data_IF_112432079996
#
_entry.id   IF_112432079996
#
_cell.length_a   1.000
_cell.length_b   1.000
_cell.length_c   1.000
_cell.angle_alpha   90.00
_cell.angle_beta   90.00
_cell.angle_gamma   90.00
#
_symmetry.space_group_name_H-M   'P 1'
#
loop_
_entity.id
_entity.type
_entity.pdbx_description
1 polymer ?
#
# COMPACT_ATOMS: atom_id res chain seq x y z
N UNK A 1 -39.83 -49.93 -27.72
CA UNK A 1 -38.37 -49.81 -27.50
C UNK A 1 -37.62 -50.08 -28.48
N UNK A 2 -36.94 -48.71 -28.31
CA UNK A 2 -36.14 -47.86 -28.94
C UNK A 2 -35.39 -47.20 -28.17
N UNK A 3 -33.96 -47.61 -28.52
CA UNK A 3 -32.62 -47.67 -28.09
C UNK A 3 -32.05 -46.06 -27.54
N UNK A 4 -31.74 -45.99 -26.42
CA UNK A 4 -30.66 -44.38 -25.76
C UNK A 4 -29.75 -44.60 -25.62
N UNK A 5 -28.45 -44.87 -26.72
CA UNK A 5 -26.85 -44.35 -26.56
C UNK A 5 -27.02 -43.19 -25.89
N UNK A 6 -26.27 -43.08 -24.52
CA UNK A 6 -25.02 -42.18 -24.18
C UNK A 6 -24.13 -41.79 -24.64
N UNK A 7 -23.44 -40.26 -24.31
CA UNK A 7 -22.30 -40.03 -24.61
C UNK A 7 -21.73 -39.59 -23.07
N UNK A 8 -20.61 -39.76 -22.32
CA UNK A 8 -20.04 -39.01 -21.43
C UNK A 8 -19.41 -37.70 -21.63
N UNK A 9 -19.66 -36.60 -20.83
CA UNK A 9 -18.80 -35.36 -20.28
C UNK A 9 -17.95 -35.39 -19.48
N UNK A 10 -16.85 -35.38 -19.98
CA UNK A 10 -15.38 -35.19 -19.20
C UNK A 10 -15.14 -33.53 -18.41
N UNK A 11 -14.79 -33.80 -17.23
CA UNK A 11 -14.50 -32.94 -16.34
C UNK A 11 -13.06 -32.26 -16.90
N UNK A 12 -13.08 -31.12 -16.98
CA UNK A 12 -11.94 -30.27 -17.37
C UNK A 12 -11.48 -28.96 -16.35
N UNK A 13 -10.48 -29.46 -15.52
CA UNK A 13 -10.08 -28.78 -14.55
C UNK A 13 -9.02 -27.65 -14.94
N UNK A 14 -8.99 -26.61 -14.89
CA UNK A 14 -7.93 -25.77 -15.23
C UNK A 14 -7.13 -25.49 -14.16
N UNK A 15 -5.89 -25.96 -13.74
CA UNK A 15 -4.62 -25.72 -12.77
C UNK A 15 -4.09 -24.39 -13.79
N UNK A 16 -4.06 -23.50 -12.81
CA UNK A 16 -3.06 -21.96 -13.22
C UNK A 16 -2.08 -22.85 -12.48
N UNK A 17 -0.41 -22.43 -13.24
CA UNK A 17 0.34 -22.45 -12.55
C UNK A 17 1.66 -21.96 -13.26
N UNK A 18 2.64 -21.13 -14.04
CA UNK A 18 3.82 -21.19 -13.06
C UNK A 18 4.64 -20.19 -14.30
N UNK A 19 5.01 -19.31 -13.19
CA UNK A 19 6.02 -17.79 -13.96
C UNK A 19 7.48 -18.63 -13.96
N UNK A 20 8.08 -18.22 -14.87
CA UNK A 20 9.27 -18.35 -14.74
C UNK A 20 10.25 -18.01 -15.88
N UNK A 21 10.92 -16.57 -15.89
CA UNK A 21 12.63 -16.05 -16.55
C UNK A 21 12.29 -15.95 -18.04
N UNK A 22 12.59 -14.71 -18.52
CA UNK A 22 13.21 -14.39 -19.61
C UNK A 22 13.86 -13.53 -19.49
N UNK A 23 15.33 -14.21 -19.45
CA UNK A 23 16.73 -13.69 -19.92
C UNK A 23 17.25 -13.91 -21.28
N UNK A 24 17.86 -12.35 -22.35
CA UNK A 24 18.61 -13.04 -23.42
C UNK A 24 17.89 -12.35 -24.48
N UNK A 25 18.86 -11.33 -24.64
CA UNK A 25 19.36 -10.57 -25.81
C UNK A 25 19.49 -10.89 -27.02
N UNK A 26 19.40 -9.56 -27.98
CA UNK A 26 19.66 -9.35 -29.62
C UNK A 26 18.98 -9.91 -30.29
N UNK A 27 18.47 -9.18 -31.70
CA UNK A 27 18.97 -8.82 -32.89
C UNK A 27 17.99 -7.46 -33.65
N UNK A 28 18.60 -6.73 -34.35
CA UNK A 28 17.94 -5.64 -34.96
C UNK A 28 17.48 -6.39 -36.69
N UNK A 29 16.55 -5.41 -36.92
CA UNK A 29 16.67 -5.05 -38.41
C UNK A 29 17.19 -3.79 -38.76
N UNK A 30 17.55 -3.48 -39.54
CA UNK A 30 18.27 -2.40 -40.35
C UNK A 30 16.70 -1.79 -41.28
N UNK A 31 16.60 -0.72 -41.07
CA UNK A 31 15.80 -0.36 -42.27
C UNK A 31 15.44 1.33 -42.33
N UNK A 32 16.13 2.42 -42.88
CA UNK A 32 15.86 3.61 -43.81
C UNK A 32 15.17 4.52 -42.74
N UNK A 33 15.64 6.04 -42.91
CA UNK A 33 15.26 7.13 -42.93
C UNK A 33 14.16 7.97 -43.39
N UNK A 34 13.33 8.73 -43.41
CA UNK A 34 13.78 10.48 -43.09
C UNK A 34 12.54 10.75 -42.21
N UNK A 35 12.54 12.21 -42.05
CA UNK A 35 13.98 13.30 -42.10
C UNK A 35 13.25 14.23 -40.36
N UNK A 36 14.28 15.18 -40.02
CA UNK A 36 14.38 15.70 -38.90
C UNK A 36 13.12 17.00 -38.66
N UNK A 37 12.90 17.22 -37.47
CA UNK A 37 11.75 19.00 -37.17
C UNK A 37 13.44 19.84 -37.18
N UNK A 38 13.01 20.92 -37.59
CA UNK A 38 13.90 22.36 -37.22
C UNK A 38 14.09 22.84 -35.93
N UNK A 39 15.36 23.19 -35.42
CA UNK A 39 15.98 24.03 -34.34
C UNK A 39 15.64 25.56 -34.86
N UNK A 40 14.92 25.87 -33.23
CA UNK A 40 14.43 27.66 -32.81
C UNK A 40 15.57 28.14 -33.08
N UNK A 41 15.49 29.77 -33.64
CA UNK A 41 17.16 30.71 -33.50
C UNK A 41 17.48 31.31 -32.44
N UNK A 42 18.93 31.24 -32.18
CA UNK A 42 19.49 31.99 -30.95
C UNK A 42 19.85 33.68 -31.83
N UNK A 43 19.08 34.85 -30.48
CA UNK A 43 19.41 36.07 -30.88
C UNK A 43 20.10 36.30 -29.66
N UNK A 44 20.65 37.24 -30.13
CA UNK A 44 21.95 38.40 -29.02
C UNK A 44 21.74 39.71 -29.94
N UNK A 45 21.94 40.84 -29.14
CA UNK A 45 21.79 41.31 -27.82
C UNK A 45 21.34 43.21 -28.46
N UNK A 46 20.62 43.92 -27.90
CA UNK A 46 20.78 45.49 -27.64
C UNK A 46 20.21 46.11 -26.47
N UNK A 47 20.54 47.38 -25.84
CA UNK A 47 20.74 48.10 -24.78
C UNK A 47 19.41 48.75 -24.24
N UNK A 48 19.12 49.60 -23.60
CA UNK A 48 19.78 49.89 -22.42
C UNK A 48 18.46 50.88 -21.28
N UNK A 49 18.84 51.39 -20.05
CA UNK A 49 17.85 52.45 -19.48
C UNK A 49 16.84 51.98 -18.36
N UNK A 50 16.75 51.86 -17.06
CA UNK A 50 17.37 53.27 -16.40
C UNK A 50 16.72 52.92 -15.12
N UNK A 51 17.93 52.98 -14.43
CA UNK A 51 17.99 53.74 -12.74
C UNK A 51 17.09 53.09 -11.55
N UNK A 52 17.68 52.52 -10.42
CA UNK A 52 17.77 52.40 -9.14
C UNK A 52 18.55 51.45 -8.20
N UNK A 53 19.46 52.10 -7.75
CA UNK A 53 20.82 50.95 -6.65
C UNK A 53 19.24 51.45 -5.24
N UNK A 54 20.09 49.97 -4.94
CA UNK A 54 20.57 50.06 -3.52
C UNK A 54 20.94 48.20 -3.10
N UNK A 55 22.41 48.16 -2.37
CA UNK A 55 22.93 47.29 -2.42
C UNK A 55 22.43 46.46 -1.24
N UNK A 56 22.74 45.11 -1.44
CA UNK A 56 23.27 44.57 0.04
C UNK A 56 24.49 43.11 -0.60
N UNK A 57 25.75 43.20 -0.55
CA UNK A 57 26.65 42.18 -0.46
C UNK A 57 25.90 41.17 0.30
N UNK A 58 26.28 39.94 1.17
CA UNK A 58 27.11 38.92 0.42
C UNK A 58 26.83 37.76 1.11
N UNK A 59 27.30 36.39 0.51
CA UNK A 59 28.58 35.71 0.40
C UNK A 59 28.30 34.38 0.04
N UNK A 60 28.63 33.80 -1.08
CA UNK A 60 29.23 32.55 -1.52
C UNK A 60 29.37 30.98 -0.99
N UNK A 61 28.25 30.32 -1.27
CA UNK A 61 28.78 28.45 -0.93
C UNK A 61 27.41 27.75 -1.95
N UNK A 62 28.10 27.30 -2.90
CA UNK A 62 27.19 26.31 -3.46
C UNK A 62 28.35 25.38 -4.41
N UNK A 63 29.05 24.49 -3.21
CA UNK A 63 29.97 23.41 -3.42
C UNK A 63 28.84 22.42 -4.52
N UNK A 64 29.82 21.93 -5.88
CA UNK A 64 29.27 20.78 -6.56
C UNK A 64 29.69 19.55 -6.18
N UNK A 65 28.55 18.88 -6.58
CA UNK A 65 28.14 17.40 -5.81
C UNK A 65 29.22 16.94 -6.58
N UNK A 66 30.33 16.10 -6.37
CA UNK A 66 31.12 15.36 -6.67
C UNK A 66 30.49 13.86 -6.54
N UNK A 67 29.78 12.85 -7.92
CA UNK A 67 29.97 11.59 -7.57
C UNK A 67 31.09 11.48 -6.85
N UNK A 68 31.64 10.20 -6.17
CA UNK A 68 32.27 9.48 -6.25
C UNK A 68 32.52 8.15 -6.76
N UNK A 69 32.36 7.59 -7.39
CA UNK A 69 32.09 6.25 -8.06
C UNK A 69 33.60 5.16 -7.45
N UNK A 70 33.71 4.55 -6.68
CA UNK A 70 34.62 3.46 -6.36
C UNK A 70 35.08 2.49 -7.84
N UNK A 71 35.89 1.98 -8.62
CA UNK A 71 36.40 1.23 -8.59
C UNK A 71 37.04 -0.03 -8.00
N UNK A 72 36.63 -1.10 -8.57
CA UNK A 72 36.76 -2.59 -7.59
C UNK A 72 38.30 -2.68 -8.42
N UNK A 73 39.40 -3.33 -7.41
CA UNK A 73 40.49 -3.88 -7.28
C UNK A 73 40.23 -5.48 -6.17
N UNK A 74 41.36 -6.41 -6.70
CA UNK A 74 40.84 -7.31 -6.70
C UNK A 74 41.47 -8.53 -4.97
N UNK A 75 40.72 -9.68 -4.92
CA UNK A 75 41.15 -10.39 -3.79
C UNK A 75 42.54 -10.79 -3.60
N UNK A 76 42.47 -10.78 -2.54
CA UNK A 76 43.84 -12.09 -1.92
C UNK A 76 43.28 -12.75 -0.70
N UNK A 77 43.43 -13.95 -0.58
CA UNK A 77 43.09 -14.48 0.45
C UNK A 77 44.68 -14.79 1.48
N UNK A 78 44.46 -14.46 3.04
CA UNK A 78 45.42 -14.96 3.86
C UNK A 78 44.51 -15.36 4.68
N UNK A 79 44.79 -16.46 5.40
CA UNK A 79 44.66 -17.51 7.13
C UNK A 79 45.16 -16.91 8.03
N UNK A 80 44.27 -16.45 8.97
CA UNK A 80 45.18 -17.34 10.59
C UNK A 80 45.74 -15.55 11.52
N UNK A 81 45.49 -15.02 12.73
CA UNK A 81 45.46 -15.77 13.53
C UNK A 81 45.17 -15.03 14.79
N UNK A 82 44.21 -16.03 16.21
CA UNK A 82 43.94 -14.84 16.97
C UNK A 82 45.19 -13.93 18.20
N UNK A 83 44.54 -13.05 18.19
CA UNK A 83 45.28 -11.82 19.28
C UNK A 83 43.76 -11.49 19.99
N UNK A 84 43.77 -11.24 21.12
CA UNK A 84 42.84 -10.30 22.37
C UNK A 84 43.61 -8.99 22.25
N UNK A 85 43.16 -8.21 22.14
CA UNK A 85 42.90 -6.97 22.33
C UNK A 85 41.98 -6.26 22.41
N UNK A 86 41.27 -6.20 24.42
CA UNK A 86 41.00 -4.94 24.63
C UNK A 86 40.56 -3.85 24.31
N UNK A 87 40.24 -2.44 23.89
CA UNK A 87 39.95 -1.08 23.87
C UNK A 87 38.72 -0.65 23.40
N UNK A 88 37.82 0.20 24.23
CA UNK A 88 36.69 0.96 24.44
C UNK A 88 36.46 1.44 22.95
N UNK A 89 34.99 1.08 23.05
CA UNK A 89 33.66 2.74 22.51
C UNK A 89 34.21 3.34 20.97
N UNK A 90 33.46 2.98 20.41
CA UNK A 90 32.40 3.64 19.48
C UNK A 90 31.60 2.41 18.89
N UNK A 91 29.83 2.64 19.20
CA UNK A 91 28.74 1.77 18.71
C UNK A 91 28.53 2.24 17.57
N UNK A 92 29.35 2.01 16.23
CA UNK A 92 29.21 1.63 14.90
C UNK A 92 27.58 0.25 15.13
N UNK A 93 26.87 0.82 14.34
CA UNK A 93 25.39 0.24 14.42
C UNK A 93 25.66 -0.97 14.30
N UNK A 94 25.45 -1.96 15.03
CA UNK A 94 25.19 -3.45 15.07
C UNK A 94 24.19 -3.78 14.03
N UNK A 95 23.73 -4.47 13.02
CA UNK A 95 22.55 -4.82 12.29
C UNK A 95 22.48 -5.79 13.06
N UNK A 96 20.67 -5.30 14.14
CA UNK A 96 20.04 -5.57 14.39
C UNK A 96 18.94 -6.44 13.67
N UNK A 97 19.42 -7.99 14.11
CA UNK A 97 18.24 -8.72 12.88
C UNK A 97 16.92 -8.66 13.34
N UNK A 98 15.98 -8.76 12.59
CA UNK A 98 14.38 -8.41 12.46
C UNK A 98 13.91 -8.54 13.68
N UNK A 99 13.92 -9.77 14.56
CA UNK A 99 13.77 -10.28 15.56
C UNK A 99 14.02 -9.92 16.63
N UNK A 100 15.54 -9.27 17.07
CA UNK A 100 15.89 -8.26 17.85
C UNK A 100 15.32 -7.12 17.96
N UNK A 101 15.36 -6.61 16.52
CA UNK A 101 14.48 -5.17 16.67
C UNK A 101 13.38 -5.49 17.42
N UNK A 102 12.24 -6.22 16.84
CA UNK A 102 10.87 -6.24 17.60
C UNK A 102 10.56 -6.52 18.50
N UNK A 103 11.71 -7.54 19.75
CA UNK A 103 12.16 -7.43 20.43
C UNK A 103 12.92 -6.28 21.59
N UNK A 104 13.49 -5.69 21.15
CA UNK A 104 13.60 -4.11 21.51
C UNK A 104 12.71 -3.21 21.71
N UNK A 105 11.82 -3.09 20.47
CA UNK A 105 10.91 -2.38 19.97
C UNK A 105 9.94 -2.21 21.30
N UNK A 106 9.65 -3.85 20.96
CA UNK A 106 8.44 -4.30 22.00
C UNK A 106 8.61 -3.69 23.42
N UNK A 107 9.82 -3.74 24.42
CA UNK A 107 9.88 -3.16 25.40
C UNK A 107 10.40 -1.40 25.50
N UNK A 108 10.56 -1.11 24.36
CA UNK A 108 10.96 0.64 24.46
C UNK A 108 9.18 1.04 24.29
N UNK A 109 8.53 0.48 23.33
CA UNK A 109 7.32 1.78 22.94
C UNK A 109 6.54 1.74 24.19
N UNK A 110 6.73 1.01 25.48
CA UNK A 110 5.95 1.62 26.74
C UNK A 110 6.59 2.77 27.39
N UNK A 111 7.87 2.47 27.34
CA UNK A 111 8.86 3.81 27.87
C UNK A 111 9.41 5.13 26.96
N UNK A 112 9.07 4.36 26.11
CA UNK A 112 9.80 5.64 24.88
C UNK A 112 9.41 5.37 23.54
N UNK A 113 7.31 5.81 23.19
CA UNK A 113 7.65 5.43 22.23
C UNK A 113 7.86 5.99 20.82
N UNK A 114 8.33 6.67 20.97
CA UNK A 114 9.44 7.94 19.80
C UNK A 114 10.65 7.43 19.11
N UNK A 115 11.33 7.32 20.31
CA UNK A 115 12.62 6.08 20.14
C UNK A 115 12.05 4.84 19.19
N UNK A 116 11.56 4.18 20.06
CA UNK A 116 10.79 2.58 19.25
C UNK A 116 10.27 3.06 17.95
N UNK A 117 9.39 4.18 17.70
CA UNK A 117 8.73 4.09 16.38
C UNK A 117 9.66 4.28 15.30
N UNK A 118 11.08 5.10 15.70
CA UNK A 118 12.04 5.96 14.83
C UNK A 118 12.96 5.01 14.75
N UNK A 119 13.13 3.77 15.65
CA UNK A 119 14.10 2.90 15.03
C UNK A 119 13.41 1.72 14.29
N UNK A 120 12.10 1.36 13.83
CA UNK A 120 11.55 0.49 13.77
C UNK A 120 10.98 1.37 12.09
N UNK A 121 10.91 2.57 12.04
CA UNK A 121 10.95 3.17 10.60
C UNK A 121 11.76 3.27 9.99
N UNK A 122 13.06 3.29 10.72
CA UNK A 122 14.50 3.20 9.95
C UNK A 122 15.00 1.97 9.65
N UNK A 123 14.71 0.55 10.21
CA UNK A 123 14.92 -0.84 10.32
C UNK A 123 13.60 -1.23 8.80
N UNK A 124 12.76 -0.64 8.77
CA UNK A 124 11.85 -1.46 8.00
C UNK A 124 11.47 -0.64 6.78
N UNK A 125 11.61 0.95 6.52
CA UNK A 125 11.14 1.71 5.66
C UNK A 125 12.36 2.76 5.31
N UNK A 126 12.63 3.12 3.82
CA UNK A 126 11.00 2.66 2.88
C UNK A 126 11.34 1.09 2.14
N UNK A 127 12.25 0.43 2.32
CA UNK A 127 11.88 -1.01 1.36
C UNK A 127 12.41 -1.98 2.92
N UNK A 128 10.79 -2.64 3.19
CA UNK A 128 10.87 -3.34 4.57
C UNK A 128 11.76 -5.16 3.89
N UNK A 129 12.28 -5.18 4.07
CA UNK A 129 12.25 -7.24 4.02
C UNK A 129 11.58 -8.19 3.78
N UNK A 130 11.87 -8.30 2.40
CA UNK A 130 10.52 -9.43 2.04
C UNK A 130 10.30 -10.62 3.29
N UNK A 131 10.96 -11.19 3.59
CA UNK A 131 11.00 -12.45 4.87
C UNK A 131 11.32 -11.70 6.13
N UNK A 132 9.94 -10.95 6.41
CA UNK A 132 10.28 -10.51 7.97
C UNK A 132 9.71 -11.98 8.46
N UNK A 133 10.08 -11.70 9.89
CA UNK A 133 9.69 -12.92 11.43
C UNK A 133 7.96 -12.65 11.41
N UNK A 134 7.36 -13.45 11.70
CA UNK A 134 6.25 -12.82 12.62
C UNK A 134 6.57 -11.72 13.43
N UNK A 135 5.47 -10.59 13.53
CA UNK A 135 6.03 -9.57 14.71
C UNK A 135 4.97 -10.15 15.76
N UNK A 136 5.68 -9.88 17.03
CA UNK A 136 5.11 -9.95 18.38
C UNK A 136 3.50 -9.20 18.30
N UNK A 137 2.63 -10.31 18.64
CA UNK A 137 0.89 -9.50 18.68
C UNK A 137 1.34 -8.52 19.42
N UNK A 138 2.02 -8.18 21.04
CA UNK A 138 1.93 -7.11 21.68
C UNK A 138 3.33 -5.61 21.07
N UNK A 139 3.89 -5.99 20.21
CA UNK A 139 4.43 -5.46 19.56
C UNK A 139 3.29 -4.24 18.52
N UNK A 140 1.99 -4.92 17.78
CA UNK A 140 1.49 -4.41 17.05
C UNK A 140 0.46 -3.60 17.84
N UNK A 141 -0.13 -4.01 19.35
CA UNK A 141 -1.50 -3.87 20.16
C UNK A 141 -0.58 -2.49 20.15
N UNK A 142 0.95 -1.99 20.87
CA UNK A 142 1.49 -0.90 21.37
C UNK A 142 1.85 -0.28 20.19
N UNK A 143 2.09 -0.52 19.18
CA UNK A 143 1.78 0.67 17.78
C UNK A 143 0.29 0.73 17.17
N UNK A 144 -0.78 0.12 17.56
CA UNK A 144 -1.60 0.66 17.56
C UNK A 144 -2.53 1.76 18.69
N UNK A 145 -1.88 1.77 19.40
CA UNK A 145 -1.89 2.97 20.69
C UNK A 145 -1.19 4.14 20.12
N UNK A 146 -0.33 3.99 19.24
CA UNK A 146 0.41 5.56 18.66
C UNK A 146 0.06 5.09 16.97
N UNK A 147 -0.98 4.62 16.72
CA UNK A 147 -1.33 4.33 15.19
C UNK A 147 -1.47 6.09 14.36
N UNK A 148 -1.56 7.07 14.99
CA UNK A 148 -1.15 8.18 14.04
C UNK A 148 0.19 8.42 13.27
N UNK A 149 0.81 7.70 14.53
CA UNK A 149 2.64 8.25 14.03
C UNK A 149 3.25 6.88 13.66
N UNK A 150 2.17 5.69 13.88
CA UNK A 150 2.85 4.52 13.56
C UNK A 150 2.40 3.87 12.07
N UNK A 151 1.41 4.50 11.28
CA UNK A 151 0.71 4.30 9.75
C UNK A 151 2.18 3.56 9.08
N UNK A 152 3.18 4.23 8.87
CA UNK A 152 3.94 3.93 7.71
C UNK A 152 4.56 2.53 8.67
N UNK A 153 4.81 2.38 9.80
CA UNK A 153 5.42 1.10 10.43
C UNK A 153 4.23 0.14 10.16
N UNK A 154 3.10 0.31 10.75
CA UNK A 154 1.83 -0.76 10.17
C UNK A 154 2.28 -1.27 8.64
N UNK A 155 1.85 -0.21 7.95
CA UNK A 155 1.77 -0.74 6.45
C UNK A 155 2.77 -1.52 5.98
N UNK A 156 4.46 -0.64 6.35
CA UNK A 156 5.51 -1.94 6.18
C UNK A 156 5.10 -3.29 6.51
N UNK A 157 4.84 -3.67 7.99
CA UNK A 157 4.77 -4.57 8.54
C UNK A 157 3.18 -5.79 7.23
N UNK A 158 2.85 -4.92 7.51
CA UNK A 158 1.43 -5.64 6.62
C UNK A 158 1.97 -5.90 5.41
N UNK A 159 2.76 -5.92 5.08
CA UNK A 159 3.44 -6.06 2.73
C UNK A 159 3.93 -7.58 3.55
N UNK A 160 4.03 -8.11 4.70
CA UNK A 160 4.18 -9.55 4.90
C UNK A 160 2.71 -10.47 5.11
N UNK A 161 2.51 -11.26 4.49
CA UNK A 161 1.44 -12.25 4.60
C UNK A 161 1.03 -12.82 6.21
N UNK A 162 2.22 -13.14 6.70
CA UNK A 162 2.31 -13.51 8.12
C UNK A 162 1.86 -12.51 8.79
N UNK A 163 2.46 -11.46 8.39
CA UNK A 163 1.93 -10.26 9.22
C UNK A 163 0.45 -9.67 9.82
N UNK A 164 -0.11 -9.87 8.26
CA UNK A 164 -1.30 -9.62 8.45
C UNK A 164 -2.66 -10.26 9.11
N UNK A 165 -1.79 -11.36 9.71
CA UNK A 165 -2.83 -12.35 10.22
C UNK A 165 -2.30 -12.20 12.11
N UNK A 166 -1.01 -11.63 12.14
CA UNK A 166 -0.63 -11.34 13.85
C UNK A 166 -1.82 -9.85 13.74
N UNK A 167 -1.20 -8.90 12.71
CA UNK A 167 -2.24 -7.67 12.92
C UNK A 167 -3.59 -7.38 13.18
N UNK A 168 -4.38 -8.70 12.17
CA UNK A 168 -5.95 -8.80 12.50
C UNK A 168 -6.22 -9.31 13.84
N UNK A 169 -5.34 -10.29 14.44
CA UNK A 169 -5.83 -11.12 15.39
C UNK A 169 -5.03 -10.15 17.06
N UNK A 170 -4.49 -8.67 16.76
CA UNK A 170 -4.02 -7.76 17.41
C UNK A 170 -5.24 -6.81 17.52
N UNK A 171 -6.07 -6.74 16.65
CA UNK A 171 -7.39 -5.97 16.74
C UNK A 171 -6.76 -4.43 15.39
N UNK A 172 -6.28 -4.94 14.48
CA UNK A 172 -5.92 -3.86 14.17
C UNK A 172 -6.88 -3.28 13.11
N UNK A 173 -7.79 -3.74 12.74
CA UNK A 173 -8.74 -3.59 11.74
C UNK A 173 -9.61 -2.38 12.14
N UNK A 174 -10.41 -3.07 13.25
CA UNK A 174 -11.39 -1.83 13.99
C UNK A 174 -10.34 -0.29 14.07
N UNK A 175 -8.96 -0.61 14.62
CA UNK A 175 -8.44 0.85 14.97
C UNK A 175 -7.67 1.49 14.12
N UNK A 176 -7.87 1.13 12.30
CA UNK A 176 -7.55 1.90 11.86
C UNK A 176 -8.80 2.53 10.84
N UNK A 177 -9.94 1.56 11.21
CA UNK A 177 -11.26 2.42 10.75
C UNK A 177 -11.61 3.51 11.67
N UNK A 178 -11.05 3.27 13.03
CA UNK A 178 -11.73 4.38 13.72
C UNK A 178 -10.66 5.92 14.02
N UNK A 179 -9.56 5.37 13.53
CA UNK A 179 -8.60 6.40 13.71
C UNK A 179 -8.47 6.98 11.59
N UNK A 180 -9.17 6.52 11.06
CA UNK A 180 -9.02 7.24 9.30
C UNK A 180 -9.41 8.39 9.19
N UNK A 181 -10.24 8.56 9.80
CA UNK A 181 -11.27 9.91 10.13
C UNK A 181 -10.46 11.09 10.12
N UNK A 182 -9.43 10.75 11.15
CA UNK A 182 -8.30 11.97 12.15
C UNK A 182 -7.32 12.02 11.03
N UNK A 183 -6.97 10.94 10.34
CA UNK A 183 -5.71 10.97 9.21
C UNK A 183 -5.77 11.77 8.21
N UNK A 184 -4.90 12.71 7.93
CA UNK A 184 -4.79 13.16 6.54
C UNK A 184 -3.37 12.67 5.29
N UNK A 185 -3.64 13.03 4.10
CA UNK A 185 -2.50 12.53 2.86
C UNK A 185 -1.48 11.51 3.36
N UNK A 186 -0.62 11.36 3.33
CA UNK A 186 0.22 9.85 3.49
C UNK A 186 -0.15 9.20 4.45
N UNK A 187 -0.15 9.62 5.66
CA UNK A 187 -0.63 8.81 6.74
C UNK A 187 -2.21 7.68 6.67
N UNK A 188 -3.11 8.66 6.03
CA UNK A 188 -4.51 8.42 5.59
C UNK A 188 -4.06 6.67 4.64
N UNK A 189 -3.37 7.68 3.87
CA UNK A 189 -3.32 6.70 2.51
C UNK A 189 -2.44 5.30 3.20
N UNK A 190 -1.45 4.74 3.64
CA UNK A 190 -0.95 4.17 4.43
C UNK A 190 -1.96 3.05 5.16
N UNK A 191 -2.68 3.89 6.33
CA UNK A 191 -3.33 3.33 7.09
C UNK A 191 -4.40 2.63 5.75
N UNK A 192 -5.01 3.32 5.14
CA UNK A 192 -6.22 2.37 4.25
C UNK A 192 -5.41 1.52 3.58
N UNK A 193 -4.44 1.16 3.09
CA UNK A 193 -3.67 0.45 2.31
C UNK A 193 -3.56 -0.92 2.95
N UNK A 194 -2.87 -0.29 4.17
CA UNK A 194 -2.80 -1.87 5.19
C UNK A 194 -4.63 -2.48 5.71
N UNK A 195 -4.90 -1.74 5.73
CA UNK A 195 -6.45 -1.68 6.09
C UNK A 195 -7.22 -3.23 4.89
N UNK A 196 -6.85 -2.15 3.57
CA UNK A 196 -6.83 -3.63 2.09
C UNK A 196 -5.57 -4.68 2.52
N UNK A 197 -4.98 -4.62 2.53
CA UNK A 197 -4.01 -5.74 2.73
C UNK A 197 -4.65 -6.72 4.00
N UNK A 198 -5.23 -6.02 5.22
CA UNK A 198 -5.77 -6.88 6.35
C UNK A 198 -6.65 -7.74 5.45
N UNK A 199 -7.86 -6.97 4.95
CA UNK A 199 -8.78 -7.69 4.28
C UNK A 199 -8.31 -9.25 3.30
N UNK A 200 -7.26 -8.88 2.84
CA UNK A 200 -7.01 -10.37 1.88
C UNK A 200 -6.97 -11.84 2.54
N UNK A 201 -6.51 -11.17 4.31
CA UNK A 201 -7.54 -12.46 5.12
C UNK A 201 -8.36 -12.59 5.80
N UNK A 202 -8.54 -13.78 5.83
CA UNK A 202 -10.40 -14.13 5.90
C UNK A 202 -10.97 -12.96 6.94
N UNK A 203 -10.46 -13.54 8.22
CA UNK A 203 -10.81 -13.20 9.37
C UNK A 203 -10.96 -11.59 9.46
N UNK A 204 -9.95 -10.53 9.08
CA UNK A 204 -10.42 -9.27 8.55
C UNK A 204 -10.60 -8.82 7.80
N UNK A 205 -11.25 -9.75 6.64
CA UNK A 205 -12.42 -9.51 5.90
C UNK A 205 -14.05 -9.45 6.37
N UNK A 206 -13.96 -10.40 7.20
CA UNK A 206 -15.31 -10.87 8.76
C UNK A 206 -15.02 -9.35 9.22
N UNK A 207 -13.71 -9.22 9.97
CA UNK A 207 -14.31 -8.08 10.70
C UNK A 207 -14.27 -6.57 10.46
N UNK A 208 -13.66 -6.22 8.72
CA UNK A 208 -14.09 -5.42 8.92
C UNK A 208 -15.66 -5.20 7.71
N UNK A 209 -16.48 -6.10 7.83
CA UNK A 209 -17.85 -6.26 7.42
C UNK A 209 -18.53 -5.91 8.47
N UNK A 210 -18.07 -6.76 9.63
CA UNK A 210 -19.16 -7.12 10.66
C UNK A 210 -18.85 -5.38 11.63
N UNK A 211 -17.96 -4.46 11.47
CA UNK A 211 -17.29 -3.11 12.13
C UNK A 211 -18.51 -2.00 11.32
N UNK A 212 -19.30 -1.63 12.57
CA UNK A 212 -20.12 -0.86 12.07
C UNK A 212 -19.84 0.01 11.50
N UNK A 213 -19.13 1.11 11.88
CA UNK A 213 -18.21 2.17 10.91
C UNK A 213 -17.96 2.13 9.87
N UNK A 214 -17.33 0.91 8.83
CA UNK A 214 -16.69 0.83 7.91
C UNK A 214 -16.93 1.47 7.36
N UNK A 215 -18.67 1.07 6.49
CA UNK A 215 -19.07 1.83 5.15
C UNK A 215 -18.79 3.27 5.47
N UNK A 216 -19.58 4.13 6.85
CA UNK A 216 -19.57 5.53 6.28
C UNK A 216 -17.85 6.10 6.42
N UNK A 217 -17.35 5.54 7.87
CA UNK A 217 -15.59 5.71 6.91
C UNK A 217 -14.97 5.89 5.62
N UNK A 218 -15.52 4.85 4.67
CA UNK A 218 -14.73 4.61 3.95
C UNK A 218 -15.30 5.55 2.70
N UNK A 219 -16.93 6.37 2.80
CA UNK A 219 -17.11 6.98 2.18
C UNK A 219 -16.66 8.06 2.55
N UNK A 220 -16.53 8.53 3.75
CA UNK A 220 -15.57 10.08 4.49
C UNK A 220 -14.12 10.16 3.59
N UNK A 221 -13.80 8.60 3.82
CA UNK A 221 -12.08 8.90 3.23
C UNK A 221 -12.18 9.05 1.90
N UNK A 222 -13.45 8.71 0.83
CA UNK A 222 -13.17 8.59 -0.53
C UNK A 222 -13.62 10.25 -0.85
N UNK A 223 -13.89 10.80 0.10
CA UNK A 223 -14.10 12.58 -0.25
C UNK A 223 -13.06 13.24 -0.05
N UNK A 224 -12.05 12.62 1.16
CA UNK A 224 -11.16 13.62 1.72
C UNK A 224 -9.98 13.39 1.24
N UNK A 225 -9.92 12.08 0.34
CA UNK A 225 -8.18 11.52 0.27
C UNK A 225 -8.13 11.45 -1.24
N UNK A 226 -7.02 11.77 -1.74
CA UNK A 226 -6.41 11.71 -2.98
C UNK A 226 -6.37 10.24 -3.57
N UNK A 227 -5.65 10.22 -4.65
CA UNK A 227 -5.91 9.01 -5.78
C UNK A 227 -6.06 7.97 -5.19
N UNK A 228 -4.62 8.02 -4.31
CA UNK A 228 -4.31 6.44 -3.79
C UNK A 228 -5.45 6.53 -2.52
N UNK A 229 -5.77 6.72 -1.88
CA UNK A 229 -6.61 7.09 -0.83
C UNK A 229 -7.50 6.84 -0.89
N UNK A 230 -8.58 7.00 -1.91
CA UNK A 230 -10.03 6.83 -2.78
C UNK A 230 -9.82 5.41 -3.13
N UNK A 231 -8.79 4.53 -4.07
CA UNK A 231 -8.62 3.25 -4.55
C UNK A 231 -8.35 2.18 -3.46
N UNK A 232 -7.75 2.78 -2.30
CA UNK A 232 -7.64 1.88 -1.30
C UNK A 232 -9.41 1.32 -0.14
N UNK A 233 -10.04 3.29 -0.12
CA UNK A 233 -11.27 3.16 -0.03
C UNK A 233 -12.30 1.95 -0.34
N UNK A 234 -11.85 2.74 -1.76
CA UNK A 234 -13.10 1.81 -2.94
C UNK A 234 -12.84 0.22 -3.15
N UNK A 235 -11.62 -0.12 -2.46
CA UNK A 235 -11.07 -1.81 -2.18
C UNK A 235 -11.71 -2.35 -1.14
N UNK A 236 -11.61 -1.73 -0.10
CA UNK A 236 -12.20 -1.74 1.26
C UNK A 236 -13.79 -2.33 1.20
N UNK A 237 -14.71 -1.16 0.59
CA UNK A 237 -16.25 -1.16 0.25
C UNK A 237 -16.28 -2.37 -0.99
N UNK A 238 -15.10 -3.05 -2.14
CA UNK A 238 -16.06 -3.69 -2.33
C UNK A 238 -15.52 -5.39 -1.38
N UNK A 239 -14.47 -5.28 -0.77
CA UNK A 239 -14.74 -6.34 0.17
C UNK A 239 -15.66 -6.56 1.37
N UNK A 240 -16.78 -5.30 1.75
CA UNK A 240 -17.79 -5.65 2.16
C UNK A 240 -18.79 -6.06 1.49
N UNK A 241 -19.15 -5.67 0.06
CA UNK A 241 -20.49 -5.42 -0.55
C UNK A 241 -19.85 -6.76 -0.93
N UNK A 242 -18.58 -7.43 -1.22
CA UNK A 242 -18.42 -8.73 -2.21
C UNK A 242 -18.82 -9.60 -1.28
N UNK A 243 -19.43 -10.07 0.36
CA UNK A 243 -19.31 -10.92 0.99
C UNK A 243 -20.68 -11.66 0.78
N UNK A 244 -20.84 -12.88 0.86
CA UNK A 244 -22.23 -13.61 0.96
C UNK A 244 -23.05 -13.46 2.24
N UNK A 245 -23.12 -12.01 2.96
CA UNK A 245 -23.90 -12.40 3.86
C UNK A 245 -24.38 -10.93 3.74
N UNK A 246 -25.64 -10.67 3.06
CA UNK A 246 -26.44 -9.50 2.36
C UNK A 246 -27.30 -9.23 3.96
N UNK A 247 -27.04 -9.98 4.99
CA UNK A 247 -27.72 -9.32 6.26
C UNK A 247 -27.11 -8.20 7.54
N UNK A 248 -26.08 -7.92 7.17
CA UNK A 248 -25.13 -6.87 7.79
C UNK A 248 -24.45 -5.93 7.29
N UNK A 249 -24.92 -5.60 6.19
CA UNK A 249 -24.43 -4.04 5.68
C UNK A 249 -24.85 -2.74 6.04
N UNK A 250 -24.12 -1.88 6.18
CA UNK A 250 -24.76 -0.78 7.52
C UNK A 250 -25.20 0.57 6.75
N UNK A 251 -25.49 0.07 5.20
CA UNK A 251 -26.13 1.16 4.04
C UNK A 251 -26.27 0.02 3.33
N UNK A 252 -27.26 1.14 2.22
CA UNK A 252 -28.06 0.40 1.36
C UNK A 252 -26.91 0.52 -0.02
N UNK A 253 -26.95 -0.36 -0.93
CA UNK A 253 -26.24 -0.75 -2.00
C UNK A 253 -26.15 0.96 -2.83
N UNK A 254 -27.15 0.88 -3.03
CA UNK A 254 -28.07 2.22 -3.91
C UNK A 254 -26.86 3.67 -3.60
N UNK A 255 -27.31 3.77 -1.80
CA UNK A 255 -25.66 5.02 -1.69
C UNK A 255 -24.87 5.28 -1.58
N UNK A 256 -24.04 4.10 -1.58
CA UNK A 256 -22.56 3.56 -1.43
C UNK A 256 -22.44 3.61 -3.30
N UNK A 257 -23.38 3.04 -3.93
CA UNK A 257 -23.14 3.10 -5.29
C UNK A 257 -22.91 5.12 -6.17
N UNK A 258 -23.87 5.53 -5.48
CA UNK A 258 -23.63 6.94 -5.64
C UNK A 258 -22.11 7.71 -5.44
N UNK A 259 -22.01 7.31 -3.61
CA UNK A 259 -21.09 8.08 -3.13
C UNK A 259 -19.46 7.64 -4.09
N UNK A 260 -19.65 5.94 -4.42
CA UNK A 260 -18.13 5.90 -5.43
C UNK A 260 -18.46 6.79 -7.03
N UNK A 261 -19.74 7.04 -7.23
CA UNK A 261 -19.95 7.67 -8.46
C UNK A 261 -19.48 8.81 -8.53
N UNK A 262 -19.79 9.41 -7.48
CA UNK A 262 -19.07 10.56 -7.18
C UNK A 262 -17.48 10.72 -6.89
N UNK A 263 -17.10 9.98 -5.97
CA UNK A 263 -15.80 9.78 -5.96
C UNK A 263 -14.44 8.73 -7.74
N UNK A 264 -15.25 8.75 -8.19
CA UNK A 264 -14.79 8.50 -9.12
C UNK A 264 -14.92 9.41 -10.42
N UNK A 265 -15.63 10.46 -10.32
CA UNK A 265 -15.87 11.86 -11.32
C UNK A 265 -14.47 12.82 -11.23
N UNK A 266 -13.58 12.83 -9.79
CA UNK A 266 -12.40 13.54 -9.37
C UNK A 266 -11.70 12.77 -9.57
N UNK A 267 -10.29 12.92 -9.14
CA UNK A 267 -9.12 12.49 -9.40
C UNK A 267 -8.99 11.08 -8.72
N UNK A 268 -9.11 10.00 -9.19
CA UNK A 268 -8.92 8.38 -9.47
C UNK A 268 -7.44 7.89 -9.87
N UNK A 269 -6.95 7.51 -8.99
CA UNK A 269 -6.02 6.43 -9.88
C UNK A 269 -6.59 5.14 -11.22
N UNK A 270 -5.78 4.89 -11.90
CA UNK A 270 -6.52 3.88 -12.75
C UNK A 270 -6.85 2.91 -12.19
N UNK A 271 -6.54 2.53 -11.33
CA UNK A 271 -6.23 1.39 -10.67
C UNK A 271 -8.14 1.24 -9.71
N UNK A 272 -7.78 2.75 -9.11
CA UNK A 272 -8.87 2.75 -7.89
C UNK A 272 -10.44 2.46 -9.38
N UNK A 273 -10.00 3.24 -10.61
CA UNK A 273 -11.62 3.19 -11.39
C UNK A 273 -11.78 2.09 -11.75
N UNK A 274 -10.71 1.02 -11.97
CA UNK A 274 -11.12 -0.46 -12.24
C UNK A 274 -11.97 -1.08 -11.04
N UNK A 275 -11.33 -0.81 -10.03
CA UNK A 275 -12.05 -1.35 -8.68
C UNK A 275 -13.41 -0.68 -8.42
N UNK A 276 -13.53 0.48 -8.67
CA UNK A 276 -15.09 1.47 -8.50
C UNK A 276 -15.57 1.07 -9.17
N UNK A 277 -15.55 0.68 -10.56
CA UNK A 277 -16.35 0.55 -12.10
C UNK A 277 -16.69 -1.46 -11.68
N UNK A 278 -15.79 -2.16 -10.78
CA UNK A 278 -16.43 -3.46 -10.49
C UNK A 278 -17.06 -3.51 -9.47
N UNK A 279 -16.71 -2.60 -8.29
CA UNK A 279 -18.26 -2.30 -7.42
C UNK A 279 -19.24 -1.58 -7.42
N UNK A 280 -19.46 -0.87 -8.56
CA UNK A 280 -20.61 -0.39 -9.24
C UNK A 280 -21.56 -1.31 -10.08
N UNK A 281 -21.32 -2.41 -10.57
CA UNK A 281 -21.95 -3.44 -10.94
C UNK A 281 -22.11 -4.61 -10.02
N UNK A 282 -21.74 -4.74 -8.99
CA UNK A 282 -21.89 -5.68 -7.67
C UNK A 282 -22.83 -4.91 -6.85
N UNK A 283 -22.66 -3.69 -6.89
CA UNK A 283 -24.12 -2.77 -5.70
C UNK A 283 -25.44 -2.49 -6.86
N UNK A 284 -25.31 -2.62 -7.82
CA UNK A 284 -26.86 -2.62 -8.62
C UNK A 284 -27.12 -4.06 -8.68
N UNK A 285 -26.26 -5.61 -8.52
CA UNK A 285 -26.90 -6.45 -8.62
C UNK A 285 -27.53 -6.69 -7.48
N UNK A 286 -26.69 -6.46 -5.77
CA UNK A 286 -27.31 -6.30 -4.60
C UNK A 286 -29.00 -5.49 -4.28
N UNK A 287 -28.44 -4.37 -5.20
CA UNK A 287 -30.04 -3.39 -5.15
C UNK A 287 -31.03 -4.33 -5.88
N UNK A 288 -31.23 -4.92 -7.40
CA UNK A 288 -31.91 -5.27 -8.07
C UNK A 288 -32.38 -6.51 -6.93
N UNK A 289 -31.70 -7.42 -6.65
CA UNK A 289 -31.80 -8.59 -5.13
C UNK A 289 -32.63 -8.24 -4.47
N UNK A 290 -32.59 -6.93 -3.71
CA UNK A 290 -33.34 -6.71 -2.92
C UNK A 290 -34.65 -6.23 -3.23
N UNK A 291 -34.89 -5.93 -4.16
CA UNK A 291 -36.34 -5.50 -4.54
C UNK A 291 -36.98 -6.96 -5.03
N UNK A 292 -36.63 -7.61 -5.53
CA UNK A 292 -36.85 -9.06 -5.63
C UNK A 292 -37.17 -9.87 -4.85
N UNK A 293 -36.69 -9.37 -3.86
CA UNK A 293 -36.81 -10.54 -1.86
C UNK A 293 -38.31 -10.01 -2.01
N UNK A 294 -38.10 -8.48 -1.54
CA UNK A 294 -39.06 -7.53 -0.91
C UNK A 294 -40.67 -7.82 -1.47
N UNK A 295 -40.42 -8.03 -2.97
CA UNK A 295 -41.92 -8.53 -3.93
C UNK A 295 -42.34 -9.42 -3.93
N UNK A 296 -41.42 -10.51 -3.60
CA UNK A 296 -42.21 -11.77 -3.40
C UNK A 296 -42.77 -11.98 -1.92
N UNK A 297 -42.11 -11.11 -0.71
CA UNK A 297 -42.38 -10.95 0.32
C UNK A 297 -43.78 -10.76 0.60
N UNK A 298 -44.17 -9.83 -0.29
CA UNK A 298 -45.34 -9.26 -0.47
C UNK A 298 -46.41 -9.99 -1.03
N UNK A 299 -46.31 -10.75 -1.75
CA UNK A 299 -47.29 -11.78 -2.69
C UNK A 299 -47.60 -12.87 -1.73
N UNK A 300 -46.48 -13.37 -1.05
CA UNK A 300 -46.81 -14.27 0.26
C UNK A 300 -48.10 -14.54 1.39
N UNK A 301 -48.12 -12.83 1.79
CA UNK A 301 -49.16 -12.51 2.80
C UNK A 301 -50.53 -11.92 2.16
#
# INVERSE_FOLDING_TARGET
MKTHHQPKLKTQLFSCGFFRHCAQTVLSPTGATPPLPPTPPRLKPDQCESSTSSSSSTTTSQSFTQWRFSPPTPNTNIIKTNTTNTKTNTPHPEILNLQELFHISDLQLTTDPTTALHLLERSLVPNPPQDQPPCPPNLIRALLRNLTHATKILFALCLSDTNRRVAVEAGAVGAVVEVAPELDGAPAERALAALELMCTVAEGAEEVRAHALAVPVMVTMMGKTGARGKEYAIGVLAVIYGGSVAEQVTAPPEEVARAVELALQGECSARGRRKGTQLLKTLRQLSEAEIEAESHTQQAN
#
